data_IF_561656066808
#
_entry.id   IF_561656066808
#
_cell.length_a   1.000
_cell.length_b   1.000
_cell.length_c   1.000
_cell.angle_alpha   90.00
_cell.angle_beta   90.00
_cell.angle_gamma   90.00
#
_symmetry.space_group_name_H-M   'P 1'
#
loop_
_entity.id
_entity.type
_entity.pdbx_description
1 polymer ?
#
# COMPACT_ATOMS: atom_id res chain seq x y z
N UNK A 1 -4.05 -4.59 -19.20
CA UNK A 1 -4.82 -3.59 -19.92
C UNK A 1 -6.06 -3.08 -19.17
N UNK A 2 -7.08 -4.47 -19.73
CA UNK A 2 -8.41 -4.12 -19.51
C UNK A 2 -8.49 -4.72 -17.71
N UNK A 3 -7.53 -4.91 -17.43
CA UNK A 3 -7.86 -5.49 -15.63
C UNK A 3 -7.80 -4.27 -14.67
N UNK A 4 -6.90 -3.40 -14.50
CA UNK A 4 -7.24 -2.35 -13.65
C UNK A 4 -8.34 -1.56 -13.02
N UNK A 5 -8.97 -1.08 -14.30
CA UNK A 5 -10.02 -0.08 -13.85
C UNK A 5 -11.45 -1.13 -13.64
N UNK A 6 -11.54 -1.87 -14.23
CA UNK A 6 -12.70 -2.83 -13.95
C UNK A 6 -12.62 -3.33 -12.21
N UNK A 7 -11.31 -3.72 -11.93
CA UNK A 7 -10.65 -4.15 -10.74
C UNK A 7 -11.26 -3.10 -9.77
N UNK A 8 -10.61 -1.90 -9.96
CA UNK A 8 -10.62 -0.68 -8.99
C UNK A 8 -12.13 -0.32 -8.95
N UNK A 9 -13.20 -0.46 -9.53
CA UNK A 9 -14.51 -0.14 -9.32
C UNK A 9 -14.95 -1.22 -8.57
N UNK A 10 -15.04 -2.69 -9.03
CA UNK A 10 -15.10 -3.52 -8.15
C UNK A 10 -15.04 -3.57 -6.74
N UNK A 11 -13.71 -3.04 -6.40
CA UNK A 11 -12.92 -3.38 -5.24
C UNK A 11 -13.49 -2.38 -4.65
N UNK A 12 -13.60 -1.06 -4.70
CA UNK A 12 -14.64 -0.03 -4.19
C UNK A 12 -15.91 -0.38 -4.01
N UNK A 13 -16.83 -0.96 -4.47
CA UNK A 13 -18.06 -1.57 -4.37
C UNK A 13 -18.03 -2.81 -3.61
N UNK A 14 -17.20 -3.48 -3.45
CA UNK A 14 -16.92 -4.79 -2.36
C UNK A 14 -16.53 -4.23 -1.12
N UNK A 15 -15.78 -3.43 -1.02
CA UNK A 15 -15.42 -2.69 0.26
C UNK A 15 -16.41 -1.81 1.03
N UNK A 16 -17.21 -0.83 0.08
CA UNK A 16 -18.72 -0.37 0.71
C UNK A 16 -19.35 -0.90 1.16
N UNK A 17 -19.90 -2.05 0.49
CA UNK A 17 -20.95 -3.22 0.81
C UNK A 17 -20.37 -3.80 2.49
N UNK A 18 -19.62 -3.89 2.75
CA UNK A 18 -18.39 -4.77 4.07
C UNK A 18 -17.75 -3.44 5.19
N UNK A 19 -18.95 -3.06 5.50
CA UNK A 19 -18.83 -2.13 6.49
C UNK A 19 -18.01 -2.36 7.63
N UNK A 20 -18.20 -3.55 7.92
CA UNK A 20 -17.47 -3.66 9.21
C UNK A 20 -15.82 -4.10 9.17
N UNK A 21 -15.40 -4.48 8.11
CA UNK A 21 -14.32 -4.91 7.64
C UNK A 21 -13.47 -3.43 7.17
N UNK A 22 -13.97 -2.36 7.08
CA UNK A 22 -13.83 -1.41 6.33
C UNK A 22 -12.06 -0.76 7.17
N UNK A 23 -12.25 -1.22 8.50
CA UNK A 23 -11.05 -0.30 9.37
C UNK A 23 -9.74 -0.71 9.20
N UNK A 24 -9.16 -1.80 8.89
CA UNK A 24 -8.30 -2.62 8.86
C UNK A 24 -7.32 -1.49 7.31
N UNK A 25 -5.64 -1.09 7.45
CA UNK A 25 -4.89 0.22 7.12
C UNK A 25 -4.64 -0.51 5.39
N UNK A 26 -5.00 -1.68 5.14
CA UNK A 26 -4.75 -2.73 4.39
C UNK A 26 -5.84 -2.31 3.13
N UNK A 27 -7.14 -2.22 3.60
CA UNK A 27 -8.45 -2.35 2.85
C UNK A 27 -8.67 -0.77 2.53
N UNK A 28 -8.36 0.11 3.36
CA UNK A 28 -8.06 1.47 3.37
C UNK A 28 -6.76 1.74 2.09
N UNK A 29 -5.86 1.13 2.23
CA UNK A 29 -4.54 1.51 1.11
C UNK A 29 -5.46 0.82 -0.29
N UNK A 30 -5.84 -0.16 -0.16
CA UNK A 30 -6.65 -0.46 -1.81
C UNK A 30 -7.71 0.33 -2.15
N UNK A 31 -8.28 0.68 -1.73
CA UNK A 31 -9.48 2.07 -1.97
C UNK A 31 -8.72 3.41 -2.17
N UNK A 32 -7.68 3.58 -1.23
CA UNK A 32 -7.23 4.82 -1.70
C UNK A 32 -5.98 4.52 -2.99
N UNK A 33 -5.62 3.59 -3.65
CA UNK A 33 -5.26 3.70 -4.66
C UNK A 33 -5.69 3.51 -5.89
N UNK A 34 -6.85 2.31 -5.77
CA UNK A 34 -8.48 2.47 -6.56
C UNK A 34 -8.85 3.87 -6.38
N UNK A 35 -8.95 5.22 -5.82
CA UNK A 35 -10.00 5.98 -6.12
C UNK A 35 -8.16 6.93 -6.64
N UNK A 36 -7.56 6.91 -6.24
CA UNK A 36 -6.30 7.16 -7.31
C UNK A 36 -6.08 7.16 -9.00
N UNK A 37 -6.03 6.07 -8.99
CA UNK A 37 -5.93 5.41 -10.23
C UNK A 37 -7.42 5.99 -11.61
N UNK A 38 -8.81 5.80 -10.64
CA UNK A 38 -10.14 6.69 -10.93
C UNK A 38 -10.21 8.40 -10.80
N UNK A 39 -8.80 8.84 -10.90
CA UNK A 39 -8.82 10.22 -11.15
C UNK A 39 -9.63 11.09 -9.60
N UNK A 40 -10.05 10.14 -8.87
CA UNK A 40 -10.75 10.75 -7.37
C UNK A 40 -9.94 11.07 -6.03
N UNK A 41 -8.53 11.85 -6.43
CA UNK A 41 -7.16 12.38 -6.13
C UNK A 41 -7.73 13.00 -4.55
N UNK A 42 -8.94 13.78 -4.40
CA UNK A 42 -9.40 14.18 -2.86
C UNK A 42 -9.94 12.58 -1.98
N UNK A 43 -10.44 11.51 -2.30
CA UNK A 43 -10.58 10.24 -1.66
C UNK A 43 -9.61 9.70 -1.61
N UNK A 44 -8.99 9.73 -2.25
CA UNK A 44 -7.14 9.21 -2.57
C UNK A 44 -6.84 9.62 -1.02
N UNK A 45 -6.20 10.89 -1.05
CA UNK A 45 -6.03 11.54 0.05
C UNK A 45 -6.37 12.00 1.31
N UNK A 46 -8.08 11.63 1.34
CA UNK A 46 -8.50 11.76 2.74
C UNK A 46 -8.24 10.16 3.38
N UNK A 47 -8.11 9.31 2.72
CA UNK A 47 -7.98 7.92 3.03
C UNK A 47 -6.70 7.89 3.53
N UNK A 48 -5.50 8.58 3.10
CA UNK A 48 -4.31 8.25 3.19
C UNK A 48 -3.90 8.83 4.76
N UNK A 49 -4.54 9.99 4.94
CA UNK A 49 -4.48 11.07 6.06
C UNK A 49 -5.34 9.91 6.96
N UNK A 50 -6.33 9.26 6.68
CA UNK A 50 -7.03 8.54 7.83
C UNK A 50 -6.00 7.51 8.44
N UNK A 51 -5.08 6.49 7.37
CA UNK A 51 -4.17 5.50 7.53
C UNK A 51 -3.20 6.22 8.68
N UNK A 52 -2.55 7.76 8.04
CA UNK A 52 -1.52 7.86 8.58
C UNK A 52 -2.08 8.41 10.35
N UNK A 53 -3.41 8.26 10.43
CA UNK A 53 -3.90 9.10 11.57
C UNK A 53 -4.54 7.76 12.59
N UNK A 54 -4.38 6.71 12.23
CA UNK A 54 -4.78 5.29 12.86
C UNK A 54 -3.52 4.73 13.08
N UNK A 55 -2.53 4.88 13.02
CA UNK A 55 -1.34 4.33 13.32
C UNK A 55 -1.25 3.93 14.87
N UNK A 56 -2.09 4.55 15.58
CA UNK A 56 -1.71 4.44 17.02
C UNK A 56 -2.20 2.40 17.73
N UNK A 57 -2.95 2.17 16.54
CA UNK A 57 -3.85 0.86 16.65
C UNK A 57 -2.82 -0.24 16.55
N UNK A 58 -1.36 -0.12 16.32
CA UNK A 58 -0.94 -1.27 16.36
C UNK A 58 -0.73 -1.86 14.85
N UNK A 59 -1.62 -1.36 13.81
CA UNK A 59 -2.00 -1.99 12.77
C UNK A 59 -0.80 -1.57 11.34
N UNK A 60 -0.49 -2.54 11.08
CA UNK A 60 0.73 -2.68 9.81
C UNK A 60 0.13 -1.39 8.77
N UNK A 61 0.77 -0.12 9.44
CA UNK A 61 0.05 1.53 8.14
C UNK A 61 1.26 1.49 7.43
N UNK A 62 2.49 1.63 7.83
CA UNK A 62 3.78 1.65 7.07
C UNK A 62 4.52 1.19 5.53
N UNK A 63 3.31 -0.27 5.42
CA UNK A 63 3.13 -1.44 4.84
C UNK A 63 2.80 -0.65 3.81
N UNK A 64 0.92 -0.16 3.94
CA UNK A 64 -0.35 0.22 3.65
C UNK A 64 0.11 1.20 2.94
N UNK A 65 0.75 2.32 3.79
CA UNK A 65 1.44 3.40 3.10
C UNK A 65 2.46 3.85 1.73
N UNK A 66 3.47 2.74 2.38
CA UNK A 66 4.38 2.68 1.00
C UNK A 66 3.72 1.88 -0.32
N UNK A 67 2.42 0.89 -0.23
CA UNK A 67 1.83 0.47 -1.29
C UNK A 67 1.49 1.50 -1.80
N UNK A 68 0.46 2.13 -1.36
CA UNK A 68 -0.25 3.83 -1.91
C UNK A 68 1.07 4.87 -2.53
N UNK A 69 2.20 4.87 -2.06
CA UNK A 69 3.26 5.81 -2.54
C UNK A 69 3.50 5.14 -3.74
N UNK A 70 3.91 3.93 -4.15
CA UNK A 70 4.33 3.41 -5.18
C UNK A 70 3.52 3.15 -5.81
N UNK A 71 2.29 2.87 -5.96
CA UNK A 71 1.35 3.22 -7.12
C UNK A 71 0.57 4.75 -7.62
N UNK A 72 1.46 5.79 -7.34
CA UNK A 72 1.08 7.11 -7.12
C UNK A 72 2.37 7.38 -7.74
N UNK A 73 3.34 6.21 -8.18
CA UNK A 73 4.93 7.04 -8.95
C UNK A 73 5.74 7.64 -7.97
N UNK A 74 5.63 7.97 -6.65
CA UNK A 74 5.93 8.60 -5.41
C UNK A 74 7.28 7.83 -4.61
N UNK A 75 7.98 7.29 -5.73
CA UNK A 75 9.35 5.93 -5.28
C UNK A 75 9.82 6.57 -4.46
N UNK A 76 10.14 7.25 -3.76
CA UNK A 76 11.16 7.75 -2.91
C UNK A 76 10.32 7.62 -1.35
N UNK A 77 9.36 8.26 -1.70
CA UNK A 77 8.39 7.96 -0.25
C UNK A 77 8.01 6.79 -0.01
N UNK A 78 7.66 5.66 -1.17
CA UNK A 78 7.29 4.53 -1.10
C UNK A 78 8.97 3.76 -0.10
N UNK A 79 10.11 4.07 -0.32
CA UNK A 79 11.25 3.64 0.24
C UNK A 79 11.18 4.07 1.49
N UNK A 80 10.59 5.41 2.09
CA UNK A 80 10.78 5.67 3.15
C UNK A 80 9.73 5.15 3.99
N UNK A 81 8.17 5.25 3.57
CA UNK A 81 7.45 3.92 4.33
C UNK A 81 8.18 2.73 4.38
N UNK A 82 8.69 1.93 3.75
CA UNK A 82 9.06 0.77 3.35
C UNK A 82 10.21 0.30 4.35
N UNK A 83 10.70 1.68 5.01
CA UNK A 83 12.13 1.56 5.98
C UNK A 83 11.31 1.62 7.16
N UNK A 84 10.53 2.50 7.03
CA UNK A 84 10.15 2.66 8.57
C UNK A 84 9.00 0.79 9.10
N UNK A 85 8.12 0.17 7.86
CA UNK A 85 7.26 -0.49 8.66
C UNK A 85 8.20 -2.09 8.62
N UNK A 86 9.83 -2.09 8.14
CA UNK A 86 11.37 -2.70 8.38
C UNK A 86 11.41 -2.20 9.91
N UNK A 87 11.92 -1.12 10.26
CA UNK A 87 12.07 -0.87 11.06
C UNK A 87 11.32 -1.34 12.60
N UNK A 88 9.77 -0.91 12.20
CA UNK A 88 9.16 -1.40 13.09
C UNK A 88 8.29 -2.94 13.33
N UNK A 89 8.93 -3.76 12.71
CA UNK A 89 8.93 -5.09 12.37
C UNK A 89 7.42 -5.69 12.01
N UNK A 90 6.77 -4.60 11.35
CA UNK A 90 5.80 -4.38 10.81
C UNK A 90 5.76 -6.55 10.00
N UNK A 91 4.47 -6.69 10.86
CA UNK A 91 4.21 -8.56 10.53
C UNK A 91 4.03 -8.30 8.50
N UNK A 92 3.42 -7.36 8.54
CA UNK A 92 3.62 -7.59 6.82
C UNK A 92 4.45 -6.96 5.96
N UNK A 93 5.67 -7.12 6.44
CA UNK A 93 6.76 -7.30 5.48
C UNK A 93 7.26 -9.06 5.03
N UNK A 94 6.84 -9.40 5.50
CA UNK A 94 7.13 -10.89 4.66
C UNK A 94 6.42 -11.79 3.76
N UNK A 95 5.44 -10.30 3.01
CA UNK A 95 4.69 -10.42 1.77
C UNK A 95 5.04 -9.65 0.65
N UNK A 96 6.49 -8.69 1.53
CA UNK A 96 6.86 -8.10 0.45
C UNK A 96 7.24 -8.26 -0.74
N UNK A 97 7.82 -9.52 -1.44
CA UNK A 97 8.20 -9.80 -2.82
C UNK A 97 7.25 -10.08 -3.37
N UNK A 98 6.16 -10.41 -3.02
CA UNK A 98 4.94 -10.89 -3.46
C UNK A 98 3.25 -10.02 -3.94
N UNK A 99 4.09 -8.95 -3.31
CA UNK A 99 2.78 -7.63 -3.55
C UNK A 99 3.03 -7.24 -4.35
N UNK A 100 2.02 -6.96 -5.42
CA UNK A 100 1.97 -6.41 -6.82
C UNK A 100 1.92 -5.43 -6.74
N UNK A 101 1.28 -4.54 -5.83
CA UNK A 101 1.67 -2.85 -5.40
C UNK A 101 3.30 -2.53 -5.45
N UNK A 102 3.76 -3.15 -5.60
CA UNK A 102 5.36 -2.91 -5.58
C UNK A 102 6.16 -2.65 -6.68
N UNK A 103 5.44 -3.70 -7.56
CA UNK A 103 6.01 -3.32 -8.90
C UNK A 103 6.95 -2.07 -9.37
N UNK A 104 5.91 -1.04 -8.67
CA UNK A 104 6.50 0.16 -9.87
C UNK A 104 8.45 0.58 -8.80
N UNK A 105 8.39 -0.63 -7.93
CA UNK A 105 9.98 -0.29 -7.41
C UNK A 105 10.65 -1.14 -8.01
N UNK A 106 10.47 -2.16 -8.71
CA UNK A 106 11.11 -3.42 -8.67
C UNK A 106 12.41 -3.19 -10.09
N UNK A 107 12.59 -1.97 -10.26
CA UNK A 107 13.51 -1.25 -11.50
C UNK A 107 14.59 -0.19 -10.23
N UNK A 108 14.04 -0.05 -9.12
CA UNK A 108 14.82 0.56 -8.21
C UNK A 108 15.69 -0.50 -8.14
N UNK A 109 17.08 0.12 -7.45
CA UNK A 109 18.47 -0.76 -6.87
C UNK A 109 17.76 -1.04 -5.73
N UNK A 110 17.43 0.21 -4.99
CA UNK A 110 17.06 -0.10 -3.49
C UNK A 110 15.88 -1.14 -3.33
N UNK A 111 15.28 -1.85 -4.10
CA UNK A 111 13.81 -2.85 -4.16
C UNK A 111 14.71 -4.23 -3.72
N UNK A 112 16.03 -4.22 -4.39
CA UNK A 112 16.58 -5.49 -3.96
C UNK A 112 17.39 -5.73 -2.72
N UNK A 113 18.18 -4.64 -2.02
CA UNK A 113 18.69 -4.09 -1.10
C UNK A 113 17.49 -4.31 -0.07
N UNK A 114 16.09 -3.67 -0.32
CA UNK A 114 15.31 -3.95 0.91
C UNK A 114 14.96 -5.64 1.07
N UNK A 115 14.63 -6.22 -0.53
CA UNK A 115 14.89 -8.09 -0.18
C UNK A 115 15.44 -8.38 0.43
N UNK A 116 17.14 -7.61 0.60
CA UNK A 116 18.08 -8.55 1.28
C UNK A 116 17.85 -8.30 2.16
N UNK A 117 17.45 -7.13 2.96
CA UNK A 117 17.20 -6.82 4.46
C UNK A 117 16.65 -7.37 5.00
N UNK A 118 15.61 -7.84 4.51
CA UNK A 118 13.99 -8.71 4.99
C UNK A 118 14.87 -10.25 4.97
N UNK A 119 15.44 -10.38 4.14
CA UNK A 119 15.89 -12.08 3.94
C UNK A 119 15.42 -12.71 3.22
N UNK A 120 14.55 -12.31 2.21
CA UNK A 120 14.29 -12.89 1.32
C UNK A 120 15.48 -13.83 0.15
N UNK A 121 15.25 -14.99 0.09
CA UNK A 121 16.06 -15.74 -1.10
C UNK A 121 16.12 -15.10 -2.11
N UNK A 122 17.63 -15.11 -2.78
CA UNK A 122 17.70 -14.72 -4.19
C UNK A 122 16.92 -15.71 -5.24
#
# INVERSE_FOLDING_TARGET
>A
VYSYLEMHQEVIETIEANQSESKRAYILSNKAIAYYHLGKNKRSHDLIKEIESSHQSGDSSYFSLAMIYAQMGSIDAAFEWLQKAYMNHEVSMFRLNVEPYFEPLYNDPRWQEMLDKVGFPK
#
